data_IF_426531706637
#
_entry.id   IF_426531706637
#
_cell.length_a   1.000
_cell.length_b   1.000
_cell.length_c   1.000
_cell.angle_alpha   90.00
_cell.angle_beta   90.00
_cell.angle_gamma   90.00
#
_symmetry.space_group_name_H-M   'P 1'
#
loop_
_entity.id
_entity.type
_entity.pdbx_description
1 polymer ?
#
# COMPACT_ATOMS: atom_id res chain seq x y z
N UNK A 1 9.18 -1.53 4.78
CA UNK A 1 8.58 -2.72 5.05
C UNK A 1 8.29 -3.47 4.42
N UNK A 2 8.52 -4.64 3.41
CA UNK A 2 7.65 -5.51 2.54
C UNK A 2 6.44 -5.91 3.09
N UNK A 3 5.97 -6.19 1.51
CA UNK A 3 4.59 -7.00 2.41
C UNK A 3 4.40 -8.13 3.21
N UNK A 4 5.88 -8.74 2.73
CA UNK A 4 6.04 -10.41 3.51
C UNK A 4 6.03 -10.22 4.92
N UNK A 5 6.41 -8.78 5.57
CA UNK A 5 6.41 -9.39 7.17
C UNK A 5 5.04 -8.56 7.92
N UNK A 6 4.64 -7.60 6.84
CA UNK A 6 2.85 -6.96 7.21
C UNK A 6 2.27 -7.97 8.14
N UNK A 7 1.57 -7.93 9.17
CA UNK A 7 0.99 -8.56 10.03
C UNK A 7 -0.26 -8.06 10.70
N UNK A 8 -0.57 -6.60 10.84
CA UNK A 8 -1.57 -5.80 11.09
C UNK A 8 -1.10 -4.72 11.23
N UNK A 9 -2.62 -3.85 11.25
CA UNK A 9 -2.38 -2.27 10.43
C UNK A 9 -2.22 -1.23 11.69
N UNK A 10 -2.55 -1.85 13.00
CA UNK A 10 -2.37 -1.32 14.31
C UNK A 10 -1.04 -0.27 14.51
N UNK A 11 0.20 -0.62 13.49
CA UNK A 11 1.52 0.03 13.80
C UNK A 11 1.53 1.28 13.48
N UNK A 12 0.51 1.47 12.46
CA UNK A 12 0.38 2.65 11.39
C UNK A 12 -0.71 2.93 11.76
N UNK A 13 -1.56 3.48 12.99
CA UNK A 13 -2.44 4.48 13.61
C UNK A 13 -2.38 5.71 13.63
N UNK A 14 -2.84 6.71 12.90
CA UNK A 14 -3.03 7.81 12.26
C UNK A 14 -1.51 8.25 11.86
N UNK A 15 -1.09 7.46 11.07
CA UNK A 15 0.26 7.75 10.74
C UNK A 15 -0.20 7.87 8.96
N UNK A 16 0.44 9.02 8.09
CA UNK A 16 0.70 9.31 6.53
C UNK A 16 1.64 7.89 6.27
N UNK A 17 0.72 7.43 5.61
CA UNK A 17 1.32 5.67 4.63
C UNK A 17 1.86 5.59 3.64
N UNK A 18 2.70 5.47 2.88
CA UNK A 18 2.75 5.34 1.47
C UNK A 18 2.93 3.34 0.97
N UNK A 19 2.55 2.90 0.30
CA UNK A 19 2.01 1.59 0.07
C UNK A 19 2.93 1.79 -1.44
N UNK A 20 4.06 1.14 -1.72
CA UNK A 20 4.59 0.56 -2.86
C UNK A 20 4.38 -0.68 -3.81
N UNK A 21 3.87 -0.68 -4.51
CA UNK A 21 3.29 -1.50 -5.50
C UNK A 21 2.10 -1.64 -5.45
N UNK A 22 0.83 -2.21 -6.75
CA UNK A 22 -0.06 -2.42 -6.58
C UNK A 22 -0.52 -4.00 -7.09
N UNK A 23 0.32 -4.79 -6.84
CA UNK A 23 -0.19 -6.00 -6.83
C UNK A 23 -1.40 -6.10 -6.25
N UNK A 24 -1.80 -8.08 -5.73
CA UNK A 24 -2.71 -8.11 -4.85
C UNK A 24 -2.31 -7.60 -3.71
N UNK A 25 -1.20 -8.38 -3.06
CA UNK A 25 -0.88 -7.35 -1.58
C UNK A 25 -0.95 -6.60 -1.09
N UNK A 26 0.02 -5.54 -2.13
CA UNK A 26 -0.46 -3.99 -1.82
C UNK A 26 -1.62 -3.26 -2.15
N UNK A 27 -2.91 -3.83 -2.70
CA UNK A 27 -4.22 -3.07 -2.70
C UNK A 27 -4.87 -4.12 -1.41
N UNK A 28 -4.54 -4.96 -0.72
CA UNK A 28 -5.21 -5.68 -0.13
C UNK A 28 -4.80 -4.68 1.59
N UNK A 29 -3.30 -4.92 1.61
CA UNK A 29 -2.93 -4.37 2.68
C UNK A 29 -3.47 -2.42 2.82
N UNK A 30 -3.34 -2.21 1.50
CA UNK A 30 -3.99 -0.58 1.30
C UNK A 30 -5.03 -0.30 1.57
N UNK A 31 -5.98 -1.31 1.83
CA UNK A 31 -7.78 -1.29 1.99
C UNK A 31 -7.58 -1.13 3.54
N UNK A 32 -6.85 -2.50 4.03
CA UNK A 32 -6.81 -2.65 5.60
C UNK A 32 -6.32 -1.50 6.28
N UNK A 33 -4.93 -0.49 6.02
CA UNK A 33 -4.24 1.01 6.30
C UNK A 33 -5.25 1.94 6.41
N UNK A 34 -6.57 1.75 5.81
CA UNK A 34 -7.34 2.86 5.16
C UNK A 34 -8.35 3.00 6.90
N UNK A 35 -8.32 2.00 7.26
CA UNK A 35 -9.56 1.85 8.64
C UNK A 35 -8.47 2.95 9.97
N UNK A 36 -7.37 2.57 9.47
CA UNK A 36 -6.29 3.12 10.81
C UNK A 36 -5.08 4.04 10.61
N UNK A 37 -5.17 4.40 9.31
CA UNK A 37 -3.84 5.54 9.52
C UNK A 37 -4.62 6.41 8.91
N UNK A 38 -4.12 7.88 9.24
CA UNK A 38 -4.29 8.91 8.99
C UNK A 38 -4.52 9.46 7.16
N UNK A 39 -3.40 9.15 6.49
CA UNK A 39 -3.59 8.89 4.94
C UNK A 39 -2.82 7.83 4.44
N UNK A 40 -3.53 7.37 3.31
CA UNK A 40 -3.09 6.47 2.81
C UNK A 40 -2.83 6.43 1.16
N UNK A 41 -1.17 6.56 0.58
CA UNK A 41 -0.72 6.61 -0.98
C UNK A 41 -0.31 5.73 -1.25
N UNK A 42 -0.75 5.42 -2.53
CA UNK A 42 -0.44 4.58 -3.29
C UNK A 42 0.55 5.10 -4.68
N UNK A 43 1.80 4.37 -4.62
CA UNK A 43 2.91 4.25 -5.53
C UNK A 43 2.77 3.34 -6.17
N UNK A 44 3.09 2.91 -7.80
CA UNK A 44 3.26 2.04 -8.57
C UNK A 44 3.32 2.39 -9.68
N UNK A 45 4.40 1.52 -10.44
CA UNK A 45 4.68 1.60 -11.77
C UNK A 45 3.62 0.88 -13.13
N UNK A 46 2.89 1.35 -13.47
CA UNK A 46 1.85 1.32 -14.64
C UNK A 46 2.68 -0.11 -15.63
N UNK A 47 2.07 -0.92 -15.96
CA UNK A 47 3.06 -2.07 -16.61
C UNK A 47 2.82 -1.91 -17.91
N UNK A 48 1.65 -0.61 -18.76
CA UNK A 48 1.45 -0.29 -19.97
C UNK A 48 2.83 -0.11 -20.69
N UNK A 49 2.82 -0.53 -21.50
CA UNK A 49 3.84 -0.47 -22.73
C UNK A 49 3.03 0.51 -23.54
N UNK A 50 3.47 1.93 -23.27
CA UNK A 50 3.08 2.31 -24.45
C UNK A 50 3.92 2.40 -25.89
N UNK A 51 3.19 1.71 -27.00
CA UNK A 51 3.88 0.96 -28.14
C UNK A 51 4.76 2.36 -28.17
N UNK A 52 6.00 1.15 -28.28
CA UNK A 52 7.40 1.88 -28.99
C UNK A 52 7.79 1.50 -30.40
#
# INVERSE_FOLDING_TARGET
MHSHIYRTPEPFNNEIVVVVGNSLNGQGISIELVEVAKKVNMSFRSHYKAYQ
#
